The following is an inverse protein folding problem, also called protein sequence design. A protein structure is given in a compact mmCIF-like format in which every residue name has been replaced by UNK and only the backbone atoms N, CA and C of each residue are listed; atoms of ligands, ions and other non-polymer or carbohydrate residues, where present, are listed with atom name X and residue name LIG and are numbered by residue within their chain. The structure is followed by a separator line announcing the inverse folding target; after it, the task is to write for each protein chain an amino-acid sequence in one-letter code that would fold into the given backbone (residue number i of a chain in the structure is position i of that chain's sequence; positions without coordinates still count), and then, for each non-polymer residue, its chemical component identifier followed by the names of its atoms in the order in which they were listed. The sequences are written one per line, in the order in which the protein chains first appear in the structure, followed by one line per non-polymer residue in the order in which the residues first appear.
data_IF_855188924677
#
_entry.id   IF_855188924677
#
_cell.length_a   1.000
_cell.length_b   1.000
_cell.length_c   1.000
_cell.angle_alpha   90.00
_cell.angle_beta   90.00
_cell.angle_gamma   90.00
#
_symmetry.space_group_name_H-M   'P 1'
#
loop_
_entity.id
_entity.type
_entity.pdbx_description
1 polymer ?
#
# COMPACT_ATOMS: atom_id res chain seq x y z
N UNK A 1 -0.58 12.74 5.24
CA UNK A 1 0.09 11.61 5.57
C UNK A 1 1.34 11.30 4.47
N UNK A 2 2.68 11.18 5.06
CA UNK A 2 3.57 11.24 3.98
C UNK A 2 3.79 10.17 3.19
N UNK A 3 4.27 9.84 2.18
CA UNK A 3 4.34 8.75 1.54
C UNK A 3 5.31 8.82 0.41
N UNK A 4 6.36 7.68 -0.58
CA UNK A 4 6.80 7.76 -1.36
C UNK A 4 6.00 7.75 -2.63
N UNK A 5 6.13 8.66 -3.32
CA UNK A 5 5.81 8.21 -5.01
C UNK A 5 6.94 8.50 -6.14
N UNK A 6 6.27 7.34 -7.27
CA UNK A 6 6.64 7.42 -8.24
C UNK A 6 6.26 8.56 -9.13
N UNK A 7 6.70 9.43 -9.70
CA UNK A 7 5.88 10.81 -10.44
C UNK A 7 6.37 10.55 -11.77
N UNK A 8 7.63 10.57 -12.08
CA UNK A 8 7.81 9.96 -13.39
C UNK A 8 9.26 9.41 -13.79
N UNK A 9 9.23 8.89 -14.85
CA UNK A 9 10.10 7.50 -15.09
C UNK A 9 11.34 7.72 -14.22
N UNK A 10 11.84 6.98 -12.98
CA UNK A 10 12.68 6.84 -12.26
C UNK A 10 13.14 7.99 -10.95
N UNK A 11 12.21 8.91 -10.75
CA UNK A 11 12.09 9.84 -9.83
C UNK A 11 11.14 9.55 -8.98
N UNK A 12 11.49 9.44 -7.91
CA UNK A 12 10.81 9.25 -6.39
C UNK A 12 10.98 10.46 -5.61
N UNK A 13 9.55 10.87 -5.01
CA UNK A 13 9.51 12.39 -4.26
C UNK A 13 8.82 11.51 -2.90
N UNK A 14 9.07 11.92 -1.45
CA UNK A 14 8.63 11.67 -0.74
C UNK A 14 7.80 13.45 -0.70
N UNK A 15 6.31 12.58 -0.71
CA UNK A 15 4.99 13.81 -0.73
C UNK A 15 4.11 13.50 0.73
N UNK A 16 3.11 14.80 0.70
CA UNK A 16 2.19 14.90 2.04
C UNK A 16 0.79 14.20 1.07
N UNK A 17 0.13 13.17 1.48
CA UNK A 17 -1.06 13.37 0.84
C UNK A 17 -2.08 13.70 1.82
N UNK A 18 -3.43 13.42 1.50
CA UNK A 18 -4.29 13.41 2.65
C UNK A 18 -4.79 12.32 3.41
N UNK A 19 -5.05 12.03 4.55
CA UNK A 19 -5.00 10.68 4.68
C UNK A 19 -6.64 10.29 3.96
N UNK A 20 -6.45 9.15 3.67
CA UNK A 20 -7.65 7.89 3.39
C UNK A 20 -8.91 7.92 3.58
N UNK A 21 -9.68 8.22 2.63
CA UNK A 21 -11.19 8.00 2.84
C UNK A 21 -11.52 6.92 3.99
N UNK A 22 -12.62 6.75 4.74
CA UNK A 22 -13.20 5.57 5.20
C UNK A 22 -13.04 4.12 4.71
N UNK A 23 -12.61 3.56 5.55
CA UNK A 23 -12.88 1.86 4.26
C UNK A 23 -14.03 1.87 4.02
N UNK A 24 -14.23 1.39 2.61
CA UNK A 24 -15.51 0.84 1.92
C UNK A 24 -15.77 -0.69 2.53
N UNK A 25 -17.28 -1.32 1.87
CA UNK A 25 -17.19 -2.49 1.81
C UNK A 25 -15.94 -3.18 1.47
N UNK A 26 -15.86 -4.44 2.75
CA UNK A 26 -14.57 -5.74 2.54
C UNK A 26 -12.98 -4.67 3.18
N UNK A 27 -13.18 -3.44 3.03
CA UNK A 27 -11.84 -2.60 2.99
C UNK A 27 -11.76 -2.89 4.91
N UNK A 28 -10.10 -2.17 5.25
CA UNK A 28 -9.85 -1.90 6.37
C UNK A 28 -8.78 -1.02 6.12
N UNK A 29 -8.94 0.27 6.68
CA UNK A 29 -7.47 1.24 6.54
C UNK A 29 -6.42 0.53 7.87
N UNK A 30 -5.15 0.48 7.45
CA UNK A 30 -3.71 0.22 7.82
C UNK A 30 -2.87 0.78 8.73
N UNK A 31 -2.38 1.26 9.62
CA UNK A 31 -1.48 2.30 9.85
C UNK A 31 -0.03 1.61 9.61
N UNK A 32 0.43 1.98 8.96
CA UNK A 32 1.94 0.91 8.20
C UNK A 32 2.70 1.73 9.28
N UNK A 33 3.80 0.51 9.83
CA UNK A 33 4.89 1.03 10.68
C UNK A 33 5.79 0.58 10.35
N UNK A 34 5.85 -0.65 9.06
CA UNK A 34 7.00 -0.94 8.45
C UNK A 34 7.10 -1.29 7.24
N UNK A 35 7.89 -0.35 6.29
CA UNK A 35 7.80 -0.72 4.49
C UNK A 35 9.35 -1.39 4.86
N UNK A 36 9.37 -2.43 3.80
CA UNK A 36 10.50 -2.77 3.50
C UNK A 36 10.56 -2.72 1.73
N UNK A 37 12.10 -2.81 1.47
CA UNK A 37 12.45 -2.90 -0.07
C UNK A 37 12.24 -3.89 -0.49
N UNK A 38 11.86 -4.63 -1.84
CA UNK A 38 11.95 -5.45 -2.40
C UNK A 38 12.44 -4.83 -3.77
N UNK A 39 12.85 -6.25 -4.19
CA UNK A 39 13.15 -6.22 -5.58
C UNK A 39 11.87 -6.11 -6.80
N UNK A 40 10.78 -6.45 -6.31
CA UNK A 40 9.96 -6.14 -7.63
C UNK A 40 9.47 -4.27 -7.55
N UNK A 41 9.91 -3.65 -6.35
CA UNK A 41 10.10 -2.06 -6.23
C UNK A 41 11.06 -1.51 -7.33
N UNK A 42 11.81 -2.04 -7.37
CA UNK A 42 13.30 -1.49 -8.13
C UNK A 42 12.75 -1.73 -9.72
N UNK A 43 12.21 -2.96 -9.98
CA UNK A 43 11.50 -3.64 -11.42
C UNK A 43 10.59 -2.68 -11.87
N UNK A 44 10.27 -1.59 -10.86
CA UNK A 44 8.76 -0.87 -10.92
C UNK A 44 9.47 0.06 -11.27
N UNK A 45 10.19 0.84 -10.35
CA UNK A 45 11.40 1.89 -10.75
C UNK A 45 11.91 1.97 -12.11
N UNK A 46 12.19 0.72 -12.88
CA UNK A 46 13.34 0.87 -13.68
C UNK A 46 12.55 0.70 -14.67
N UNK A 47 10.81 0.59 -14.82
CA UNK A 47 9.88 0.23 -15.96
C UNK A 47 9.87 -0.80 -16.40
N UNK A 48 10.51 -1.93 -15.65
CA UNK A 48 10.15 -3.13 -16.32
C UNK A 48 8.62 -3.82 -16.67
N UNK A 49 8.60 -4.63 -17.99
CA UNK A 49 7.28 -4.67 -18.71
C UNK A 49 6.10 -5.24 -17.85
N UNK A 50 5.94 -5.72 -16.42
CA UNK A 50 5.05 -6.31 -16.16
C UNK A 50 3.86 -5.47 -15.40
N UNK A 51 4.63 -4.10 -15.09
CA UNK A 51 3.91 -2.94 -14.67
C UNK A 51 3.54 -1.78 -15.69
N UNK A 52 2.22 -2.20 -16.15
CA UNK A 52 0.95 -1.18 -16.66
C UNK A 52 1.49 -0.12 -15.85
N UNK A 53 1.93 0.97 -15.42
CA UNK A 53 1.90 1.64 -13.94
C UNK A 53 1.56 2.73 -14.59
N UNK A 54 0.22 3.44 -14.05
CA UNK A 54 -0.31 5.04 -13.63
C UNK A 54 0.48 6.01 -13.00
N UNK A 55 1.35 6.87 -13.39
CA UNK A 55 2.22 7.79 -12.50
C UNK A 55 1.13 9.10 -12.09
N UNK A 56 0.68 9.72 -11.23
CA UNK A 56 1.99 9.23 -10.08
C UNK A 56 1.30 8.03 -9.39
N UNK A 57 2.20 7.08 -8.42
CA UNK A 57 2.76 5.80 -7.85
C UNK A 57 2.80 5.78 -6.38
N UNK A 58 2.07 5.44 -5.32
CA UNK A 58 2.58 5.19 -3.97
C UNK A 58 3.11 3.83 -4.15
N UNK A 59 4.60 3.97 -4.02
CA UNK A 59 5.22 2.73 -3.79
C UNK A 59 5.27 2.04 -2.62
N UNK A 60 5.93 0.86 -3.01
CA UNK A 60 6.39 0.01 -1.26
C UNK A 60 5.58 -1.41 -1.48
N UNK A 61 5.78 -2.52 -1.75
CA UNK A 61 5.04 -3.99 -2.18
C UNK A 61 4.54 -4.60 -0.72
N UNK A 62 6.23 -4.48 0.26
CA UNK A 62 5.83 -5.29 1.39
C UNK A 62 6.15 -4.28 2.46
N UNK A 63 4.76 -4.49 3.78
CA UNK A 63 4.57 -4.01 4.65
C UNK A 63 3.96 -4.32 5.50
N UNK A 64 4.06 -3.70 6.66
CA UNK A 64 3.52 -4.71 8.31
C UNK A 64 2.90 -3.37 8.89
N UNK A 65 1.93 -3.56 9.85
CA UNK A 65 1.17 -2.55 10.54
C UNK A 65 -0.08 -3.00 11.62
N UNK A 66 -0.81 -1.96 11.40
CA UNK A 66 -1.74 -2.45 13.20
C UNK A 66 -3.23 -1.51 11.73
N UNK A 67 -3.97 -2.44 12.29
CA UNK A 67 -5.45 -1.86 11.83
C UNK A 67 -5.69 -0.58 12.09
N UNK A 68 -6.19 0.02 11.89
CA UNK A 68 -6.86 1.63 11.87
C UNK A 68 -8.02 1.38 12.19
N UNK A 69 -8.58 1.66 11.02
CA UNK A 69 -9.90 1.37 11.05
C UNK A 69 -10.57 0.13 9.92
N UNK A 70 -12.01 -0.46 10.30
CA UNK A 70 -12.67 -1.40 9.61
C UNK A 70 -13.65 -1.04 9.11
N UNK A 71 -14.21 -1.31 7.81
CA UNK A 71 -15.12 -0.72 6.72
C UNK A 71 -16.08 -2.28 7.67
N UNK A 72 -17.09 -1.65 6.60
CA UNK A 72 -18.45 -2.62 6.83
C UNK A 72 -18.33 -3.78 5.81
N UNK A 73 -18.76 -5.02 6.39
CA UNK A 73 -18.76 -6.42 6.35
C UNK A 73 -17.45 -7.20 6.63
N UNK A 74 -16.28 -6.68 7.32
CA UNK A 74 -15.33 -6.77 7.72
C UNK A 74 -15.31 -7.44 8.92
N UNK A 75 -15.17 -8.76 9.67
CA UNK A 75 -15.75 -9.52 10.60
C UNK A 75 -14.62 -9.90 11.05
N UNK A 76 -13.43 -10.42 10.70
CA UNK A 76 -12.27 -11.04 10.80
C UNK A 76 -11.24 -10.33 11.38
N UNK A 77 -10.87 -9.10 11.06
CA UNK A 77 -10.27 -8.08 11.37
C UNK A 77 -11.04 -7.15 12.49
N UNK A 78 -9.74 -6.92 13.87
CA UNK A 78 -10.40 -5.40 14.68
C UNK A 78 -9.40 -4.25 14.65
N UNK A 79 -9.88 -3.46 15.36
CA UNK A 79 -8.76 -2.30 15.38
C UNK A 79 -7.45 -2.26 16.26
N UNK A 80 -6.13 -2.41 16.00
CA UNK A 80 -5.16 -2.53 16.72
C UNK A 80 -4.55 -3.93 16.90
N UNK A 81 -5.47 -4.72 15.51
CA UNK A 81 -4.69 -5.92 14.92
C UNK A 81 -3.80 -5.66 14.46
N UNK A 82 -2.21 -6.44 14.71
CA UNK A 82 -1.07 -6.44 14.10
C UNK A 82 -1.62 -7.32 12.96
N UNK A 83 -0.78 -7.24 11.25
CA UNK A 83 -0.93 -7.63 10.25
C UNK A 83 0.10 -7.37 9.19
N UNK A 84 0.19 -8.52 8.35
CA UNK A 84 1.08 -8.41 7.58
C UNK A 84 0.66 -8.05 5.93
N UNK A 85 0.70 -7.27 4.96
CA UNK A 85 -0.09 -7.28 4.03
C UNK A 85 0.32 -8.14 2.78
N UNK A 86 -0.64 -9.03 2.07
CA UNK A 86 0.29 -10.11 0.95
C UNK A 86 -0.25 -9.54 -0.12
N UNK A 87 0.48 -9.27 -0.99
CA UNK A 87 0.02 -8.27 -2.59
C UNK A 87 -0.27 -9.24 -3.65
N UNK A 88 -1.01 -9.91 -3.29
CA UNK A 88 -1.83 -10.92 -4.12
C UNK A 88 -3.21 -11.03 -3.82
N UNK A 89 -4.29 -10.84 -4.61
CA UNK A 89 -5.48 -11.44 -4.31
C UNK A 89 -5.65 -12.55 -5.02
N UNK A 90 -6.35 -13.99 -4.07
CA UNK A 90 -6.28 -15.33 -4.40
C UNK A 90 -7.58 -15.78 -4.31
N UNK A 91 -7.92 -17.06 -4.88
CA UNK A 91 -9.53 -16.76 -4.83
C UNK A 91 -9.99 -17.71 -3.90
N UNK A 92 -9.50 -18.20 -3.00
CA UNK A 92 -9.40 -19.37 -1.88
C UNK A 92 -8.71 -20.64 -2.83
#
# INVERSE_FOLDING_TARGET
MRALQLIEDRRLETVDLPPPPPPSLGEVTLRIKAVALNHIDVWGWRGMAFAKRKLPLVVGAEASGEVDAVGPGVSSLLPGQLVSIYGARTCG
#
